data_IF_556752938587
#
_entry.id   IF_556752938587
#
_cell.length_a   1.000
_cell.length_b   1.000
_cell.length_c   1.000
_cell.angle_alpha   90.00
_cell.angle_beta   90.00
_cell.angle_gamma   90.00
#
_symmetry.space_group_name_H-M   'P 1'
#
loop_
_entity.id
_entity.type
_entity.pdbx_description
1 polymer ?
#
# COMPACT_ATOMS: atom_id res chain seq x y z
N UNK A 1 -6.60 -2.98 -25.98
CA UNK A 1 -7.58 -2.46 -26.68
C UNK A 1 -6.83 -2.92 -28.12
N UNK A 2 -5.64 -1.90 -28.31
CA UNK A 2 -4.73 -2.22 -29.58
C UNK A 2 -4.80 -3.65 -30.06
N UNK A 3 -4.45 -4.54 -29.56
CA UNK A 3 -4.05 -5.48 -29.94
C UNK A 3 -5.50 -6.83 -30.21
N UNK A 4 -6.62 -6.46 -28.91
CA UNK A 4 -7.80 -7.10 -29.12
C UNK A 4 -8.34 -6.43 -30.46
N UNK A 5 -8.12 -5.86 -30.81
CA UNK A 5 -8.44 -4.78 -32.18
C UNK A 5 -7.77 -5.52 -32.98
N UNK A 6 -6.25 -5.61 -32.99
CA UNK A 6 -5.56 -6.16 -34.55
C UNK A 6 -5.98 -7.80 -34.64
N UNK A 7 -6.38 -8.49 -33.85
CA UNK A 7 -7.06 -9.55 -33.68
C UNK A 7 -8.46 -10.16 -33.68
N UNK A 8 -9.33 -8.82 -34.05
CA UNK A 8 -10.43 -8.76 -33.91
C UNK A 8 -11.61 -9.17 -33.29
N UNK A 9 -11.02 -9.23 -32.29
CA UNK A 9 -12.23 -9.73 -30.83
C UNK A 9 -12.69 -8.52 -30.37
N UNK A 10 -13.71 -9.31 -29.85
CA UNK A 10 -14.95 -8.20 -29.22
C UNK A 10 -14.19 -8.08 -28.02
N UNK A 11 -14.08 -6.97 -27.72
CA UNK A 11 -13.25 -6.91 -25.52
C UNK A 11 -14.29 -6.25 -24.97
N UNK A 12 -13.82 -6.35 -23.73
CA UNK A 12 -14.47 -5.40 -22.39
C UNK A 12 -12.88 -5.29 -21.22
N UNK A 13 -13.23 -4.20 -21.09
CA UNK A 13 -12.20 -3.73 -20.46
C UNK A 13 -12.72 -3.29 -18.79
N UNK A 14 -11.78 -4.03 -17.96
CA UNK A 14 -11.68 -4.32 -16.67
C UNK A 14 -10.91 -3.32 -15.97
N UNK A 15 -11.43 -2.31 -15.10
CA UNK A 15 -10.85 -1.45 -14.08
C UNK A 15 -11.35 -1.16 -12.89
N UNK A 16 -10.31 -1.61 -11.89
CA UNK A 16 -10.75 -1.58 -10.63
C UNK A 16 -10.72 -0.31 -9.58
N UNK A 17 -10.25 0.76 -10.45
CA UNK A 17 -10.17 2.12 -10.01
C UNK A 17 -9.04 2.12 -9.08
N UNK A 18 -7.77 1.50 -9.14
CA UNK A 18 -7.19 1.83 -8.11
C UNK A 18 -7.10 0.85 -6.82
N UNK A 19 -7.77 0.31 -6.33
CA UNK A 19 -7.99 -1.21 -5.19
C UNK A 19 -6.87 -1.59 -5.75
N UNK A 20 -6.00 -1.87 -4.29
CA UNK A 20 -4.34 -2.55 -4.05
C UNK A 20 -4.78 -4.09 -4.41
N UNK A 21 -3.82 -4.71 -4.95
CA UNK A 21 -4.04 -5.93 -5.37
C UNK A 21 -2.95 -6.58 -4.02
N UNK A 22 -2.55 -5.99 -2.99
CA UNK A 22 -2.01 -6.25 -1.73
C UNK A 22 -3.01 -6.64 -0.83
N UNK A 23 -4.01 -6.13 -0.58
CA UNK A 23 -5.35 -6.70 0.29
C UNK A 23 -6.26 -7.93 -0.57
N UNK A 24 -6.07 -8.84 -0.24
CA UNK A 24 -6.49 -10.34 -1.48
C UNK A 24 -7.54 -10.70 -0.29
N UNK A 25 -8.58 -10.09 -0.01
CA UNK A 25 -9.71 -10.04 0.40
C UNK A 25 -10.49 -10.13 -1.30
N UNK A 26 -11.08 -11.05 -1.82
CA UNK A 26 -11.42 -11.43 -3.06
C UNK A 26 -12.97 -10.16 -2.82
N UNK A 27 -13.27 -10.35 -2.16
CA UNK A 27 -14.85 -9.18 -1.22
C UNK A 27 -14.24 -7.73 -1.38
N UNK A 28 -12.80 -7.44 -0.93
CA UNK A 28 -12.89 -5.63 -2.07
C UNK A 28 -12.28 -5.95 -3.48
N UNK A 29 -12.74 -6.56 -4.45
CA UNK A 29 -12.34 -6.57 -5.59
C UNK A 29 -13.60 -7.26 -6.95
N UNK A 30 -14.42 -6.32 -6.37
CA UNK A 30 -15.88 -6.82 -6.80
C UNK A 30 -15.60 -6.94 -8.61
N UNK A 31 -14.33 -5.87 -9.07
CA UNK A 31 -14.37 -6.20 -10.71
C UNK A 31 -13.71 -7.67 -11.10
N UNK A 32 -12.93 -8.51 -10.20
CA UNK A 32 -12.32 -9.14 -10.36
C UNK A 32 -12.83 -10.47 -10.40
N UNK A 33 -14.01 -10.76 -9.53
CA UNK A 33 -15.05 -11.38 -8.89
C UNK A 33 -16.12 -11.48 -9.78
N UNK A 34 -16.43 -10.29 -10.88
CA UNK A 34 -17.45 -10.30 -11.91
C UNK A 34 -16.48 -11.06 -12.98
N UNK A 35 -15.32 -10.58 -13.38
CA UNK A 35 -14.85 -11.27 -14.81
C UNK A 35 -14.59 -12.90 -14.33
N UNK A 36 -14.21 -13.23 -12.93
CA UNK A 36 -14.18 -14.81 -12.46
C UNK A 36 -15.69 -15.16 -12.76
N UNK A 37 -16.89 -14.58 -13.02
CA UNK A 37 -18.38 -15.32 -13.00
C UNK A 37 -18.43 -15.76 -14.08
N UNK A 38 -17.64 -14.37 -15.15
CA UNK A 38 -17.98 -14.82 -16.55
C UNK A 38 -17.05 -15.78 -17.38
N UNK A 39 -16.08 -15.56 -16.75
CA UNK A 39 -15.29 -17.25 -17.04
C UNK A 39 -15.78 -18.04 -16.42
N UNK A 40 -16.36 -18.70 -15.35
CA UNK A 40 -17.07 -19.57 -15.20
C UNK A 40 -18.00 -20.02 -15.88
N UNK A 41 -18.84 -18.63 -16.94
CA UNK A 41 -19.83 -19.14 -17.83
C UNK A 41 -20.11 -19.20 -19.17
N UNK A 42 -18.73 -18.96 -18.96
CA UNK A 42 -18.42 -19.47 -20.55
C UNK A 42 -17.72 -18.27 -21.62
N UNK A 43 -18.20 -16.82 -20.98
CA UNK A 43 -18.25 -16.03 -21.58
C UNK A 43 -16.75 -15.39 -22.58
N UNK A 44 -15.50 -15.43 -21.65
CA UNK A 44 -14.35 -14.99 -21.69
C UNK A 44 -13.94 -16.65 -22.11
N UNK A 45 -13.13 -16.38 -23.51
CA UNK A 45 -11.89 -16.94 -23.88
C UNK A 45 -10.49 -16.38 -24.04
N UNK A 46 -10.14 -15.51 -24.08
CA UNK A 46 -9.30 -14.73 -23.99
C UNK A 46 -8.99 -13.60 -22.68
N UNK A 47 -7.89 -13.91 -22.03
CA UNK A 47 -8.02 -12.87 -21.13
C UNK A 47 -6.40 -12.06 -21.45
N UNK A 48 -6.35 -10.63 -21.45
CA UNK A 48 -4.92 -10.06 -21.55
C UNK A 48 -5.03 -9.02 -19.97
N UNK A 49 -3.57 -9.17 -19.59
CA UNK A 49 -3.08 -9.01 -18.34
C UNK A 49 -1.61 -7.55 -18.60
N UNK A 50 -1.42 -6.61 -18.19
CA UNK A 50 0.32 -6.31 -18.35
C UNK A 50 0.95 -7.38 -17.47
N UNK A 51 0.41 -7.67 -16.37
CA UNK A 51 1.29 -8.38 -15.48
C UNK A 51 0.41 -9.40 -15.08
N UNK A 52 0.92 -10.50 -14.76
CA UNK A 52 -0.17 -11.17 -13.63
C UNK A 52 -0.39 -10.49 -11.91
N UNK A 53 0.77 -9.79 -11.69
CA UNK A 53 0.82 -9.15 -10.49
C UNK A 53 -0.62 -8.17 -10.42
N UNK A 54 -1.28 -7.70 -11.12
CA UNK A 54 -2.40 -6.80 -11.69
C UNK A 54 -3.44 -7.94 -11.44
N UNK A 55 -3.95 -9.33 -11.53
CA UNK A 55 -4.98 -10.17 -11.13
C UNK A 55 -4.36 -10.65 -9.42
N UNK A 56 -3.44 -10.95 -9.22
CA UNK A 56 -3.38 -10.68 -7.70
C UNK A 56 -1.73 -10.95 -7.15
N UNK A 57 -1.57 -10.37 -5.94
CA UNK A 57 -0.14 -10.43 -5.46
C UNK A 57 -0.10 -11.92 -4.33
N UNK A 58 -1.49 -12.59 -4.39
CA UNK A 58 -1.37 -13.24 -3.41
C UNK A 58 -1.24 -14.51 -3.78
N UNK A 59 -0.33 -15.40 -3.37
CA UNK A 59 -0.02 -17.31 -4.07
C UNK A 59 -1.48 -17.79 -3.50
N UNK A 60 -2.35 -17.86 -3.03
CA UNK A 60 -3.57 -18.18 -2.34
C UNK A 60 -4.80 -18.03 -3.81
N UNK A 61 -4.77 -16.66 -3.95
CA UNK A 61 -5.66 -15.71 -5.12
C UNK A 61 -5.79 -16.02 -6.37
N UNK A 62 -3.68 -16.09 -6.38
CA UNK A 62 -3.27 -16.45 -7.64
C UNK A 62 -3.64 -18.09 -8.46
N UNK A 63 -3.36 -18.88 -7.00
CA UNK A 63 -3.65 -20.30 -7.58
C UNK A 63 -4.91 -20.66 -8.05
N UNK A 64 -5.92 -20.28 -7.01
CA UNK A 64 -7.19 -20.10 -7.56
C UNK A 64 -8.03 -19.18 -8.99
N UNK A 65 -7.09 -18.51 -9.32
CA UNK A 65 -7.35 -17.94 -10.76
C UNK A 65 -6.89 -18.66 -11.58
N UNK A 66 -5.87 -19.03 -11.52
CA UNK A 66 -4.81 -20.05 -12.61
C UNK A 66 -5.66 -21.06 -12.86
N UNK A 67 -6.23 -21.68 -11.43
CA UNK A 67 -7.18 -22.64 -11.50
C UNK A 67 -8.15 -22.57 -12.64
N UNK A 68 -9.10 -21.57 -12.02
CA UNK A 68 -9.99 -21.18 -13.18
C UNK A 68 -10.06 -20.70 -14.16
N UNK A 69 -8.95 -20.16 -14.86
CA UNK A 69 -8.53 -19.97 -15.92
C UNK A 69 -8.01 -21.13 -16.91
N UNK A 70 -7.16 -22.29 -16.18
CA UNK A 70 -7.38 -23.86 -16.08
C UNK A 70 -8.16 -24.33 -16.81
N UNK A 71 -9.44 -24.38 -15.95
CA UNK A 71 -10.43 -24.87 -16.52
C UNK A 71 -11.39 -25.03 -17.26
N UNK A 72 -11.27 -23.48 -17.40
CA UNK A 72 -12.20 -23.04 -18.40
C UNK A 72 -11.37 -23.06 -19.85
N UNK A 73 -9.81 -23.40 -19.74
CA UNK A 73 -9.47 -23.28 -21.24
C UNK A 73 -8.96 -21.78 -21.69
N UNK A 74 -8.83 -21.19 -20.73
CA UNK A 74 -8.72 -19.33 -21.05
C UNK A 74 -7.28 -18.79 -21.27
N UNK A 75 -6.87 -18.44 -22.69
CA UNK A 75 -5.76 -18.03 -23.10
C UNK A 75 -5.61 -16.57 -22.54
N UNK A 76 -3.83 -16.38 -22.13
CA UNK A 76 -3.52 -15.55 -20.92
C UNK A 76 -2.42 -14.49 -21.81
N UNK A 77 -2.83 -13.84 -22.26
CA UNK A 77 -1.85 -12.58 -22.91
C UNK A 77 -1.38 -12.01 -21.51
N UNK A 78 0.03 -11.95 -21.62
CA UNK A 78 0.97 -10.57 -20.63
C UNK A 78 1.96 -9.82 -21.59
N UNK A 79 1.86 -8.70 -20.70
CA UNK A 79 2.89 -7.67 -21.28
C UNK A 79 2.81 -7.60 -22.42
N UNK A 80 4.08 -7.75 -23.63
CA UNK A 80 3.84 -7.04 -25.03
C UNK A 80 4.01 -8.41 -25.92
N UNK A 81 4.07 -9.51 -25.08
CA UNK A 81 4.23 -10.86 -25.38
C UNK A 81 3.10 -11.13 -26.94
N UNK A 82 3.26 -11.42 -28.05
CA UNK A 82 1.97 -11.91 -29.09
C UNK A 82 1.37 -12.85 -28.95
N UNK A 83 2.39 -14.23 -28.34
CA UNK A 83 1.81 -15.53 -27.91
C UNK A 83 0.93 -15.19 -26.84
N UNK A 84 -0.66 -16.28 -26.61
CA UNK A 84 -0.83 -16.62 -25.70
C UNK A 84 -0.18 -17.63 -24.54
N UNK A 85 -0.14 -17.65 -23.21
CA UNK A 85 -0.07 -18.21 -22.60
C UNK A 85 -1.09 -19.68 -22.64
N UNK A 86 -0.60 -20.68 -22.95
CA UNK A 86 -1.65 -22.00 -22.59
C UNK A 86 -1.82 -22.80 -21.43
N UNK A 87 -2.86 -22.04 -20.46
CA UNK A 87 -2.19 -23.47 -19.15
C UNK A 87 -2.74 -24.74 -19.20
N UNK A 88 -3.35 -25.22 -20.16
CA UNK A 88 -3.40 -26.16 -20.90
C UNK A 88 -2.09 -27.04 -21.31
N UNK A 89 -1.35 -26.33 -21.72
CA UNK A 89 0.21 -26.82 -21.75
C UNK A 89 1.49 -27.14 -20.80
N UNK A 90 1.73 -28.01 -20.47
CA UNK A 90 2.19 -28.40 -18.94
C UNK A 90 3.57 -27.56 -18.85
N UNK A 91 4.42 -27.03 -20.04
CA UNK A 91 4.83 -26.66 -20.07
C UNK A 91 5.18 -24.68 -19.48
N UNK A 92 3.91 -24.28 -20.35
CA UNK A 92 3.26 -23.07 -20.27
C UNK A 92 3.18 -22.94 -18.66
N UNK A 93 2.61 -24.10 -18.24
CA UNK A 93 1.52 -23.80 -16.81
C UNK A 93 2.58 -23.91 -15.47
N UNK A 94 3.90 -24.41 -16.13
CA UNK A 94 5.30 -24.41 -15.11
C UNK A 94 5.91 -23.10 -15.28
N UNK A 95 6.00 -22.52 -16.18
CA UNK A 95 6.50 -21.48 -16.54
C UNK A 95 6.05 -20.37 -15.82
N UNK A 96 4.90 -20.38 -15.74
CA UNK A 96 3.79 -19.04 -15.20
C UNK A 96 3.85 -19.28 -13.36
N UNK A 97 4.02 -20.74 -13.00
CA UNK A 97 4.26 -21.48 -11.58
C UNK A 97 5.98 -20.68 -11.28
N UNK A 98 7.32 -20.98 -11.99
CA UNK A 98 7.97 -20.10 -11.45
C UNK A 98 7.89 -18.51 -11.53
N UNK A 99 7.63 -18.27 -12.66
CA UNK A 99 7.77 -16.74 -12.59
C UNK A 99 7.29 -15.62 -11.16
N UNK A 100 5.63 -16.85 -11.52
CA UNK A 100 5.53 -16.08 -9.85
C UNK A 100 6.36 -15.95 -8.71
N UNK A 101 6.80 -17.82 -8.27
CA UNK A 101 7.81 -18.02 -7.06
C UNK A 101 8.91 -16.81 -7.18
N UNK A 102 9.45 -16.52 -8.65
CA UNK A 102 10.70 -15.69 -8.51
C UNK A 102 10.12 -14.61 -8.09
N UNK A 103 8.77 -13.81 -8.31
CA UNK A 103 8.76 -12.54 -8.81
C UNK A 103 8.06 -12.26 -6.89
N UNK A 104 7.49 -13.16 -6.14
CA UNK A 104 7.51 -13.40 -5.02
C UNK A 104 8.96 -13.17 -4.15
N UNK A 105 10.08 -13.86 -4.66
CA UNK A 105 11.35 -14.29 -3.62
C UNK A 105 11.85 -13.21 -4.14
N UNK A 106 11.34 -11.76 -5.09
CA UNK A 106 12.46 -10.40 -5.05
C UNK A 106 11.46 -9.75 -4.48
N UNK A 107 10.32 -9.44 -4.06
CA UNK A 107 9.69 -9.14 -3.38
C UNK A 107 10.36 -9.49 -1.67
N UNK A 108 10.58 -10.00 -1.56
CA UNK A 108 10.72 -10.95 -0.24
C UNK A 108 12.30 -10.26 0.09
N UNK A 109 13.44 -10.52 -1.08
CA UNK A 109 14.09 -9.80 -0.63
C UNK A 109 14.72 -7.79 -0.90
N UNK A 110 12.87 -7.35 -1.76
CA UNK A 110 13.08 -6.27 -1.55
C UNK A 110 13.05 -5.71 0.13
N UNK A 111 11.62 -6.44 0.61
CA UNK A 111 11.06 -5.43 1.86
C UNK A 111 12.53 -6.27 3.18
N UNK A 112 13.49 -7.35 2.81
CA UNK A 112 14.66 -7.34 4.15
C UNK A 112 15.49 -6.33 3.08
N UNK A 113 15.88 -6.01 2.28
CA UNK A 113 16.87 -5.07 1.96
C UNK A 113 15.90 -3.50 2.37
N UNK A 114 14.99 -3.27 2.29
CA UNK A 114 14.39 -2.12 3.12
C UNK A 114 14.76 -1.88 4.85
N UNK A 115 14.29 -3.45 5.26
CA UNK A 115 14.64 -3.54 6.66
C UNK A 115 16.20 -3.46 7.26
N UNK A 116 16.83 -3.55 6.10
CA UNK A 116 18.38 -3.91 6.56
C UNK A 116 18.70 -2.33 6.36
N UNK A 117 17.87 -1.49 5.15
CA UNK A 117 18.42 0.14 5.30
C UNK A 117 17.81 0.69 6.35
N UNK A 118 16.73 0.48 6.95
CA UNK A 118 15.85 1.14 7.92
C UNK A 118 16.80 1.04 9.41
N UNK A 119 17.32 0.08 10.15
CA UNK A 119 17.90 -0.59 10.77
C UNK A 119 19.56 0.14 10.64
N UNK A 120 20.36 -0.20 9.34
CA UNK A 120 21.56 0.74 9.55
C UNK A 120 21.34 1.98 9.47
N UNK A 121 20.66 3.05 8.82
CA UNK A 121 20.42 4.28 9.00
C UNK A 121 19.87 4.76 10.91
N UNK A 122 19.67 3.65 11.57
CA UNK A 122 18.48 3.79 13.09
C UNK A 122 20.17 3.68 13.59
N UNK A 123 21.17 2.60 13.43
CA UNK A 123 22.75 2.43 14.02
C UNK A 123 22.86 3.93 14.09
N UNK A 124 22.95 4.67 12.88
CA UNK A 124 23.72 5.81 12.67
C UNK A 124 23.51 7.24 13.19
N UNK A 125 22.23 6.77 14.16
CA UNK A 125 21.22 7.86 14.70
C UNK A 125 20.31 8.43 14.31
N UNK A 126 20.11 8.00 12.65
CA UNK A 126 18.94 9.17 11.77
C UNK A 126 17.55 8.51 12.01
N UNK A 127 16.38 9.45 11.49
CA UNK A 127 15.07 8.56 11.16
C UNK A 127 14.92 7.48 10.92
N UNK A 128 13.86 7.04 11.10
CA UNK A 128 13.58 5.56 10.33
C UNK A 128 12.48 5.76 9.34
N UNK A 129 11.95 7.08 9.25
CA UNK A 129 10.81 7.31 7.74
C UNK A 129 9.77 7.83 8.66
N UNK A 130 9.18 8.47 7.65
CA UNK A 130 7.47 8.84 8.37
C UNK A 130 8.14 10.38 8.03
N UNK A 131 6.85 11.22 8.68
CA UNK A 131 6.71 12.70 8.89
C UNK A 131 7.46 12.70 10.40
N UNK A 132 8.61 13.50 10.96
CA UNK A 132 9.18 13.92 12.45
C UNK A 132 8.17 14.02 13.42
N UNK A 133 7.75 13.55 14.61
CA UNK A 133 6.95 14.10 15.56
C UNK A 133 7.37 15.62 15.37
N UNK A 134 5.75 16.15 16.02
CA UNK A 134 5.91 17.20 16.50
C UNK A 134 6.80 17.93 17.38
N UNK A 135 7.47 19.14 17.13
CA UNK A 135 8.20 19.60 17.66
C UNK A 135 9.64 19.40 17.09
N UNK A 136 9.82 18.58 16.34
CA UNK A 136 11.32 18.09 15.71
C UNK A 136 10.97 18.46 14.02
N UNK A 137 12.17 18.78 13.52
CA UNK A 137 12.19 18.97 12.06
C UNK A 137 13.15 17.91 11.70
N UNK A 138 13.71 17.40 10.47
CA UNK A 138 14.41 16.93 9.58
C UNK A 138 15.36 17.28 9.14
N UNK A 139 16.79 17.00 9.66
CA UNK A 139 17.57 17.90 8.68
C UNK A 139 19.20 16.86 8.59
N UNK A 140 19.07 16.58 7.34
CA UNK A 140 19.97 15.41 6.92
C UNK A 140 20.15 13.85 7.76
N UNK A 141 18.40 13.82 7.65
CA UNK A 141 17.90 12.36 8.15
C UNK A 141 18.20 12.32 9.45
N UNK A 142 18.44 13.29 10.30
CA UNK A 142 18.80 13.49 12.02
C UNK A 142 17.57 14.39 12.38
N UNK A 143 16.94 14.31 13.54
CA UNK A 143 15.99 14.65 14.59
C UNK A 143 16.27 15.80 15.07
N UNK A 144 16.18 17.32 14.57
CA UNK A 144 16.54 18.37 15.21
C UNK A 144 15.41 18.93 15.86
N UNK A 145 15.43 20.07 16.97
CA UNK A 145 14.25 20.34 17.62
C UNK A 145 14.10 21.37 16.78
N UNK A 146 12.48 21.40 16.23
CA UNK A 146 12.17 22.85 15.63
C UNK A 146 11.40 23.82 16.97
N UNK A 147 12.23 25.07 17.20
CA UNK A 147 12.10 26.00 18.39
C UNK A 147 10.41 26.82 18.80
N UNK A 148 9.88 26.30 17.40
CA UNK A 148 8.50 26.91 17.42
C UNK A 148 7.44 26.07 17.81
N UNK A 149 7.58 24.76 17.72
CA UNK A 149 7.19 23.66 17.70
C UNK A 149 7.35 23.03 18.87
N UNK A 150 8.53 22.96 19.43
CA UNK A 150 9.48 22.73 20.64
C UNK A 150 8.61 23.31 22.24
N UNK A 151 8.30 24.61 21.83
CA UNK A 151 7.54 25.74 22.40
C UNK A 151 6.17 24.90 23.18
N UNK A 152 5.53 24.75 22.02
CA UNK A 152 4.76 24.28 22.33
C UNK A 152 3.70 22.67 22.49
N UNK A 153 4.84 22.15 22.32
CA UNK A 153 4.88 20.59 22.96
C UNK A 153 5.59 20.72 24.40
N UNK A 154 6.32 21.72 25.28
CA UNK A 154 6.24 21.94 26.45
C UNK A 154 5.36 22.39 27.10
N UNK A 155 4.22 23.76 26.16
CA UNK A 155 3.24 23.91 27.24
C UNK A 155 2.33 22.33 27.46
N UNK A 156 1.67 21.90 26.23
CA UNK A 156 0.89 21.08 26.17
C UNK A 156 1.42 19.79 27.37
N UNK A 157 2.96 19.43 27.60
CA UNK A 157 2.97 18.55 28.58
C UNK A 157 3.29 19.51 30.29
N UNK A 158 3.68 20.67 30.48
CA UNK A 158 3.33 21.04 31.55
C UNK A 158 1.96 21.61 31.89
N UNK A 159 0.96 21.89 30.81
CA UNK A 159 -0.09 22.01 31.60
C UNK A 159 -1.03 21.08 31.71
N UNK A 160 -0.82 19.58 30.87
CA UNK A 160 -1.05 18.54 31.66
C UNK A 160 -0.34 17.76 32.75
N UNK A 161 0.86 17.93 32.93
CA UNK A 161 1.70 18.02 34.36
C UNK A 161 0.33 18.72 35.72
N UNK A 162 0.49 20.05 35.33
CA UNK A 162 0.13 21.23 36.34
C UNK A 162 -1.86 21.04 36.51
N UNK A 163 -2.23 19.24 35.77
CA UNK A 163 -3.80 19.12 36.13
C UNK A 163 -4.93 19.74 35.24
N UNK A 164 -4.04 20.28 33.59
CA UNK A 164 -5.27 20.73 33.46
C UNK A 164 -5.66 19.97 32.42
N UNK A 165 -6.59 19.70 31.65
CA UNK A 165 -8.31 18.93 30.96
C UNK A 165 -7.41 19.61 29.54
N UNK A 166 -7.74 18.17 28.49
CA UNK A 166 -7.42 18.03 27.53
C UNK A 166 -8.27 19.37 26.95
N UNK A 167 -9.68 19.62 27.10
CA UNK A 167 -10.03 20.68 26.53
C UNK A 167 -9.69 21.89 26.82
N UNK A 168 -8.92 22.54 28.39
CA UNK A 168 -8.05 23.17 28.60
C UNK A 168 -6.69 23.44 27.66
N UNK A 169 -6.01 22.46 27.64
CA UNK A 169 -5.10 22.86 26.61
C UNK A 169 -5.31 23.17 25.05
N UNK A 170 -6.52 21.85 25.09
CA UNK A 170 -7.21 22.59 23.28
C UNK A 170 -7.32 24.10 23.17
N UNK A 171 -8.10 24.66 24.05
CA UNK A 171 -8.05 26.33 24.04
C UNK A 171 -7.43 26.87 24.18
N UNK A 172 -6.39 26.42 25.08
CA UNK A 172 -4.85 27.52 25.40
C UNK A 172 -3.63 27.47 24.01
N UNK A 173 -4.32 26.42 23.17
CA UNK A 173 -3.45 26.54 22.32
C UNK A 173 -4.18 27.16 21.12
N UNK A 174 -5.33 27.15 20.90
CA UNK A 174 -6.67 28.05 20.26
C UNK A 174 -6.03 29.73 20.10
N UNK A 175 -6.28 29.70 21.52
CA UNK A 175 -6.15 31.49 22.03
C UNK A 175 -4.34 31.85 21.68
N UNK A 176 -3.54 30.80 21.35
CA UNK A 176 -2.49 31.19 21.22
C UNK A 176 -2.33 31.25 19.24
N UNK A 177 -3.36 30.74 18.53
CA UNK A 177 -3.47 30.39 17.29
C UNK A 177 -2.25 29.38 16.75
N UNK A 178 -2.70 28.60 17.60
CA UNK A 178 -1.57 27.46 16.95
C UNK A 178 -2.10 26.18 16.03
N UNK A 179 -1.52 26.40 15.34
CA UNK A 179 -2.04 25.75 13.88
C UNK A 179 -1.58 24.02 14.03
N UNK A 180 -2.16 23.17 13.32
CA UNK A 180 -1.23 21.75 13.30
C UNK A 180 -1.11 22.07 12.26
N UNK A 181 0.42 21.14 11.71
CA UNK A 181 0.96 20.45 10.83
C UNK A 181 0.43 20.67 9.82
N UNK A 182 -1.12 19.64 9.76
CA UNK A 182 -2.03 19.89 8.59
C UNK A 182 -3.18 20.76 8.70
N UNK A 183 -2.62 22.16 8.94
CA UNK A 183 -3.29 23.31 8.71
C UNK A 183 -4.24 24.05 9.39
N UNK A 184 -4.64 22.52 10.66
CA UNK A 184 -5.71 22.98 11.33
C UNK A 184 -6.22 23.50 12.43
N UNK A 185 -6.86 24.97 12.77
CA UNK A 185 -6.61 25.77 13.84
C UNK A 185 -7.27 25.25 14.83
N UNK A 186 -7.82 24.21 15.06
CA UNK A 186 -8.25 23.72 16.40
C UNK A 186 -7.33 21.94 16.28
N UNK A 187 -6.71 21.76 17.51
CA UNK A 187 -6.10 20.50 18.21
C UNK A 187 -7.21 19.83 18.61
N UNK A 188 -7.34 18.32 17.53
CA UNK A 188 -8.07 17.45 18.82
C UNK A 188 -7.46 16.50 19.41
N UNK A 189 -8.62 16.65 20.29
CA UNK A 189 -8.11 15.65 21.84
C UNK A 189 -6.90 14.10 21.39
N UNK A 190 -7.59 13.92 19.95
CA UNK A 190 -6.44 12.55 19.71
C UNK A 190 -5.31 12.79 19.64
N UNK A 191 -5.03 14.26 18.98
CA UNK A 191 -4.07 14.34 18.40
C UNK A 191 -3.27 14.77 19.81
N UNK A 192 -3.53 15.69 20.76
CA UNK A 192 -3.23 15.87 21.98
C UNK A 192 -2.37 14.63 22.57
N UNK A 193 -3.53 13.72 23.26
CA UNK A 193 -3.19 12.05 23.41
C UNK A 193 -2.53 11.52 22.90
N UNK A 194 -2.03 11.55 21.51
CA UNK A 194 -1.35 11.04 20.57
C UNK A 194 0.45 11.72 20.76
N UNK A 195 0.38 13.12 21.20
CA UNK A 195 1.31 13.51 21.50
C UNK A 195 1.86 13.25 23.03
N UNK A 196 1.12 13.20 23.86
CA UNK A 196 1.31 12.79 25.63
C UNK A 196 1.73 11.80 25.72
N UNK A 197 1.69 10.54 24.36
CA UNK A 197 2.00 9.33 24.72
C UNK A 197 2.77 8.72 23.50
N UNK A 198 3.56 9.71 23.12
CA UNK A 198 4.80 9.75 22.57
C UNK A 198 5.70 9.54 22.84
N UNK A 199 6.73 8.27 23.26
CA UNK A 199 8.13 8.04 23.80
C UNK A 199 8.96 9.04 23.26
N UNK A 200 9.19 9.26 22.17
CA UNK A 200 10.23 10.17 21.52
C UNK A 200 10.04 11.32 22.53
N UNK A 201 9.52 12.03 23.11
CA UNK A 201 9.66 12.79 24.09
C UNK A 201 10.14 12.18 25.60
N UNK A 202 10.04 11.18 25.66
CA UNK A 202 10.45 11.26 27.45
C UNK A 202 12.09 10.65 27.48
#
# INVERSE_FOLDING_TARGET
IKRAKSLGFKHRVWNEGGQSSSHDDLENRPVLVELLSLIDEGEVKHLYVFNTDRLSRNQKTWGMIRYKLNQNKILLYTGSDPNPIDLQNPMDDLLVGLLSEISQYDNKLRKERFRLGKLKRVKQGGWMGGPPPYGYKLVESKLIPDEYEKKWVNYIFDSYKSGKTLDEIRDGLLDNAVITRRGRAVWSHGSINALLGNTHYA
#
